data_IF_358988071634
#
_entry.id   IF_358988071634
#
_cell.length_a   1.000
_cell.length_b   1.000
_cell.length_c   1.000
_cell.angle_alpha   90.00
_cell.angle_beta   90.00
_cell.angle_gamma   90.00
#
_symmetry.space_group_name_H-M   'P 1'
#
loop_
_entity.id
_entity.type
_entity.pdbx_description
1 polymer ?
#
# COMPACT_ATOMS: atom_id res chain seq x y z
N UNK A 1 -27.33 -35.05 -32.33
CA UNK A 1 -26.33 -34.52 -31.31
C UNK A 1 -25.39 -33.54 -31.66
N UNK A 2 -25.87 -32.40 -30.77
CA UNK A 2 -24.58 -31.37 -31.18
C UNK A 2 -23.50 -31.51 -30.47
N UNK A 3 -22.42 -31.23 -31.68
CA UNK A 3 -20.66 -31.26 -30.95
C UNK A 3 -20.83 -30.52 -30.17
N UNK A 4 -19.88 -31.12 -28.58
CA UNK A 4 -20.03 -29.64 -27.37
C UNK A 4 -18.68 -29.00 -28.28
N UNK A 5 -18.68 -27.67 -28.31
CA UNK A 5 -17.76 -27.22 -28.43
C UNK A 5 -16.54 -27.22 -28.14
N UNK A 6 -14.96 -27.46 -28.90
CA UNK A 6 -13.80 -27.96 -28.54
C UNK A 6 -13.62 -26.88 -26.97
N UNK A 7 -13.86 -26.11 -27.10
CA UNK A 7 -13.60 -25.14 -25.67
C UNK A 7 -14.30 -25.87 -24.53
N UNK A 8 -15.23 -26.26 -24.45
CA UNK A 8 -16.06 -26.98 -23.22
C UNK A 8 -15.49 -28.60 -22.99
N UNK A 9 -14.51 -29.01 -23.59
CA UNK A 9 -14.03 -30.07 -23.77
C UNK A 9 -13.04 -30.81 -23.02
N UNK A 10 -12.29 -29.90 -22.42
CA UNK A 10 -11.16 -30.32 -21.70
C UNK A 10 -10.34 -29.35 -20.87
N UNK A 11 -11.81 -29.66 -19.78
CA UNK A 11 -11.12 -29.41 -18.34
C UNK A 11 -10.03 -29.46 -17.73
N UNK A 12 -9.17 -30.46 -17.92
CA UNK A 12 -7.97 -31.21 -18.04
C UNK A 12 -6.80 -30.19 -17.76
N UNK A 13 -7.02 -29.33 -19.15
CA UNK A 13 -6.24 -28.01 -19.50
C UNK A 13 -5.93 -26.67 -18.45
N UNK A 14 -7.15 -26.81 -17.89
CA UNK A 14 -7.35 -25.91 -16.71
C UNK A 14 -6.04 -25.59 -15.64
N UNK A 15 -5.16 -24.83 -14.96
CA UNK A 15 -4.17 -25.39 -14.05
C UNK A 15 -4.74 -25.50 -12.92
N UNK A 16 -4.12 -26.63 -11.98
CA UNK A 16 -4.89 -27.45 -10.98
C UNK A 16 -5.37 -25.85 -9.75
N UNK A 17 -5.97 -26.21 -9.14
CA UNK A 17 -6.62 -25.39 -7.81
C UNK A 17 -6.65 -26.08 -6.90
N UNK A 18 -6.60 -25.63 -5.45
CA UNK A 18 -6.14 -26.09 -4.19
C UNK A 18 -7.52 -26.97 -4.36
N UNK A 19 -8.49 -26.84 -4.96
CA UNK A 19 -9.83 -27.35 -4.32
C UNK A 19 -9.83 -27.97 -5.42
N UNK A 20 -9.63 -28.91 -6.30
CA UNK A 20 -9.60 -30.08 -7.52
C UNK A 20 -8.99 -31.02 -6.95
N UNK A 21 -7.42 -30.82 -5.96
CA UNK A 21 -6.54 -31.96 -6.29
C UNK A 21 -7.26 -32.78 -4.86
N UNK A 22 -5.80 -34.25 -4.71
CA UNK A 22 -5.96 -35.26 -3.81
C UNK A 22 -5.14 -34.52 -2.54
N UNK A 23 -5.24 -34.85 -1.43
CA UNK A 23 -4.55 -35.08 0.09
C UNK A 23 -3.33 -34.33 -0.37
N UNK A 24 -2.40 -34.81 -0.94
CA UNK A 24 -0.80 -34.54 -0.81
C UNK A 24 -0.92 -33.21 -2.09
N UNK A 25 -1.52 -32.91 -2.19
CA UNK A 25 -1.66 -31.37 -3.04
C UNK A 25 -1.54 -30.29 -2.33
N UNK A 26 -0.58 -29.23 -2.08
CA UNK A 26 -0.54 -28.44 -1.32
C UNK A 26 -0.14 -27.30 -2.36
N UNK A 27 -1.11 -26.07 -2.44
CA UNK A 27 -0.79 -24.69 -2.68
C UNK A 27 -0.95 -23.81 -2.39
N UNK A 28 -0.11 -22.77 -2.24
CA UNK A 28 -0.47 -22.05 -1.48
C UNK A 28 -1.18 -20.18 -2.53
N UNK A 29 -1.70 -19.27 -1.30
CA UNK A 29 -2.80 -18.47 -2.22
C UNK A 29 -2.04 -17.13 -2.23
N UNK A 30 -0.26 -17.13 -2.88
CA UNK A 30 -0.01 -15.70 -2.14
C UNK A 30 0.02 -14.90 -1.21
N UNK A 31 -0.43 -15.60 0.27
CA UNK A 31 -0.66 -14.63 1.41
C UNK A 31 0.89 -14.11 1.27
N UNK A 32 2.18 -14.84 0.81
CA UNK A 32 3.40 -14.00 1.02
C UNK A 32 3.50 -13.01 0.20
N UNK A 33 2.62 -12.38 -0.14
CA UNK A 33 2.83 -11.44 -1.54
C UNK A 33 2.20 -10.04 -1.21
N UNK A 34 2.95 -9.24 -1.48
CA UNK A 34 2.00 -7.63 -1.11
C UNK A 34 0.78 -7.29 -2.31
N UNK A 35 -0.16 -6.85 -1.97
CA UNK A 35 -1.16 -6.48 -2.26
C UNK A 35 -0.74 -5.56 -3.41
N UNK A 36 -0.52 -6.20 -4.64
CA UNK A 36 -0.55 -5.94 -6.23
C UNK A 36 1.19 -5.42 -6.11
N UNK A 37 2.15 -6.60 -5.30
CA UNK A 37 3.44 -6.26 -5.13
C UNK A 37 4.57 -7.39 -5.06
N UNK A 38 5.81 -7.30 -4.66
CA UNK A 38 6.66 -8.58 -4.07
C UNK A 38 6.44 -9.56 -3.66
N UNK A 39 6.92 -10.37 -3.72
CA UNK A 39 7.08 -11.55 -2.80
C UNK A 39 7.52 -10.80 -1.70
N UNK A 40 7.23 -10.91 -0.10
CA UNK A 40 7.89 -10.91 1.04
C UNK A 40 8.37 -12.26 1.95
N UNK A 41 7.94 -13.43 1.09
CA UNK A 41 8.17 -14.26 1.86
C UNK A 41 7.24 -14.83 2.67
N UNK A 42 7.43 -15.71 3.75
CA UNK A 42 6.52 -16.58 4.75
C UNK A 42 6.80 -15.69 6.13
N UNK A 43 5.98 -15.52 6.99
CA UNK A 43 5.49 -15.30 8.09
C UNK A 43 6.59 -15.78 8.89
N UNK A 44 7.20 -17.16 8.95
CA UNK A 44 7.18 -17.89 9.91
C UNK A 44 8.14 -19.06 9.07
N UNK A 45 8.32 -20.25 10.02
CA UNK A 45 8.89 -21.57 9.48
C UNK A 45 8.71 -22.87 10.15
N UNK A 46 8.13 -23.42 9.32
CA UNK A 46 8.04 -25.23 9.68
C UNK A 46 8.99 -25.88 10.72
N UNK A 47 8.70 -26.20 11.79
CA UNK A 47 9.24 -26.74 12.84
C UNK A 47 9.37 -27.90 12.91
N UNK A 48 10.49 -29.00 12.50
CA UNK A 48 10.66 -30.46 12.17
C UNK A 48 10.84 -31.25 13.38
N UNK A 49 10.66 -30.70 14.36
CA UNK A 49 10.99 -31.30 15.95
C UNK A 49 10.46 -30.61 17.08
N UNK A 50 9.07 -31.13 17.57
CA UNK A 50 8.68 -30.29 18.31
C UNK A 50 6.96 -30.44 18.35
N UNK A 51 6.42 -30.10 19.70
CA UNK A 51 4.92 -29.98 19.77
C UNK A 51 4.19 -29.15 18.60
N UNK A 52 4.91 -27.51 18.50
CA UNK A 52 4.40 -26.86 17.42
C UNK A 52 5.01 -27.21 15.87
N UNK A 53 4.06 -27.09 15.21
CA UNK A 53 4.40 -27.61 13.92
C UNK A 53 4.75 -26.26 12.93
N UNK A 54 4.27 -25.20 13.46
CA UNK A 54 4.71 -23.96 12.61
C UNK A 54 5.24 -22.57 13.64
N UNK A 55 6.22 -21.40 13.49
CA UNK A 55 6.71 -20.76 14.58
C UNK A 55 6.57 -19.47 13.20
N UNK A 56 5.48 -18.70 14.21
CA UNK A 56 5.58 -17.56 13.62
C UNK A 56 6.81 -16.53 14.08
N UNK A 57 7.20 -15.72 13.09
CA UNK A 57 8.32 -14.73 13.63
C UNK A 57 8.06 -13.70 13.27
N UNK A 58 7.53 -12.80 14.58
CA UNK A 58 7.23 -11.39 14.27
C UNK A 58 7.30 -10.63 13.73
N UNK A 59 8.92 -10.59 13.12
CA UNK A 59 9.07 -9.43 12.51
C UNK A 59 9.85 -9.71 11.54
N UNK A 60 9.15 -10.91 10.81
CA UNK A 60 8.90 -11.23 9.40
C UNK A 60 7.09 -11.06 9.11
N UNK A 61 6.28 -10.34 10.23
CA UNK A 61 4.77 -10.15 10.00
C UNK A 61 4.75 -9.32 9.58
N UNK A 62 3.88 -8.86 8.45
CA UNK A 62 3.13 -7.21 8.06
C UNK A 62 2.20 -6.85 9.22
N UNK A 63 2.90 -5.54 9.70
CA UNK A 63 2.33 -4.43 10.12
C UNK A 63 1.41 -3.46 9.70
N UNK A 64 0.23 -3.39 9.43
CA UNK A 64 0.18 -1.93 8.82
C UNK A 64 -0.52 -0.93 9.75
N UNK A 65 0.58 0.24 9.68
CA UNK A 65 0.51 0.98 10.68
C UNK A 65 -0.30 2.00 10.55
N UNK A 66 -1.74 2.74 11.35
CA UNK A 66 -2.64 3.33 10.57
C UNK A 66 -2.63 4.67 11.65
N UNK A 67 -3.06 5.93 11.70
CA UNK A 67 -2.97 7.14 12.53
C UNK A 67 -4.12 6.49 13.51
N UNK A 68 -4.10 7.37 14.57
CA UNK A 68 -4.69 7.22 15.83
C UNK A 68 -6.69 7.77 15.06
N UNK A 69 -7.84 7.00 15.74
CA UNK A 69 -8.93 7.02 15.16
C UNK A 69 -9.27 8.72 15.66
N UNK A 70 -8.71 8.88 16.26
CA UNK A 70 -9.23 10.50 16.84
C UNK A 70 -8.93 11.48 15.84
N UNK A 71 -7.61 10.93 15.17
CA UNK A 71 -6.97 12.04 13.86
C UNK A 71 -7.98 11.74 12.68
N UNK A 72 -8.04 10.93 13.00
CA UNK A 72 -8.58 10.67 11.72
C UNK A 72 -9.85 10.98 11.29
N UNK A 73 -10.92 10.88 12.49
CA UNK A 73 -12.14 11.50 12.65
C UNK A 73 -12.02 12.80 12.55
N UNK A 74 -11.13 13.86 13.02
CA UNK A 74 -10.63 15.20 13.17
C UNK A 74 -10.26 15.72 11.54
N UNK A 75 -9.83 14.87 10.95
CA UNK A 75 -9.35 14.95 9.60
C UNK A 75 -10.18 15.98 8.89
N UNK A 76 -10.31 17.00 8.08
CA UNK A 76 -11.55 17.37 7.02
C UNK A 76 -10.99 16.60 5.67
N UNK A 77 -10.05 16.14 5.54
CA UNK A 77 -9.56 15.12 4.08
C UNK A 77 -10.74 14.55 3.74
N UNK A 78 -11.09 14.24 3.10
CA UNK A 78 -11.60 13.50 2.08
C UNK A 78 -11.26 12.62 0.63
N UNK A 79 -11.50 11.24 0.55
CA UNK A 79 -10.93 10.83 -0.65
C UNK A 79 -11.65 11.30 -2.08
N UNK A 80 -12.89 11.67 -1.49
CA UNK A 80 -13.15 12.83 -3.11
C UNK A 80 -12.49 14.24 -2.51
N UNK A 81 -12.77 14.94 -3.98
CA UNK A 81 -12.80 15.90 -4.44
C UNK A 81 -14.05 16.86 -4.74
N UNK A 82 -14.02 18.07 -4.29
CA UNK A 82 -15.60 18.86 -5.22
C UNK A 82 -14.90 19.11 -6.40
N UNK A 83 -15.66 18.37 -7.48
CA UNK A 83 -15.40 19.26 -8.59
C UNK A 83 -15.26 20.73 -9.02
N UNK A 84 -16.42 21.67 -8.23
CA UNK A 84 -16.26 22.97 -8.91
C UNK A 84 -15.31 23.79 -8.37
N UNK A 85 -14.71 23.13 -7.17
CA UNK A 85 -13.29 23.85 -7.06
C UNK A 85 -12.25 23.35 -7.52
N UNK A 86 -11.63 24.72 -8.20
CA UNK A 86 -11.14 25.07 -9.02
C UNK A 86 -9.55 25.79 -8.57
N UNK A 87 -8.30 25.23 -8.38
CA UNK A 87 -7.37 25.90 -8.37
C UNK A 87 -6.92 27.47 -8.85
N UNK A 88 -6.51 28.33 -8.36
CA UNK A 88 -6.29 29.67 -9.04
C UNK A 88 -4.69 29.46 -9.61
N UNK A 89 -4.17 30.09 -10.54
CA UNK A 89 -2.64 30.21 -10.54
C UNK A 89 -1.58 30.26 -9.78
N UNK A 90 -1.88 31.02 -8.80
CA UNK A 90 -1.45 31.29 -7.72
C UNK A 90 -1.03 29.83 -7.17
N UNK A 91 -1.95 29.76 -6.73
CA UNK A 91 -2.35 27.86 -5.74
C UNK A 91 -1.50 26.83 -6.69
N UNK A 92 -1.75 26.94 -7.75
CA UNK A 92 -1.12 26.16 -8.96
C UNK A 92 0.72 25.95 -8.50
N UNK A 93 0.98 27.62 -9.15
CA UNK A 93 2.27 27.63 -9.12
C UNK A 93 3.23 27.68 -7.31
N UNK A 94 2.07 27.50 -6.50
CA UNK A 94 2.30 26.94 -5.10
C UNK A 94 2.73 25.73 -4.94
N UNK A 95 1.32 24.67 -5.19
CA UNK A 95 1.42 23.78 -5.59
C UNK A 95 2.82 22.34 -6.57
N UNK A 96 2.32 23.06 -7.36
CA UNK A 96 3.13 22.85 -8.75
C UNK A 96 4.43 23.42 -9.25
N UNK A 97 4.25 24.76 -8.64
CA UNK A 97 5.67 25.57 -9.22
C UNK A 97 6.41 26.04 -9.24
N UNK A 98 7.38 24.37 -8.21
CA UNK A 98 9.28 24.55 -8.00
C UNK A 98 9.65 23.32 -8.80
N UNK A 99 8.95 22.17 -8.94
CA UNK A 99 9.35 21.09 -9.24
C UNK A 99 10.07 21.34 -10.16
N UNK A 100 11.88 20.81 -10.48
CA UNK A 100 12.29 21.44 -11.68
C UNK A 100 12.06 20.25 -12.73
N UNK A 101 12.68 20.88 -13.78
CA UNK A 101 12.54 19.28 -14.73
C UNK A 101 13.73 18.83 -14.48
N UNK A 102 13.33 17.10 -14.11
CA UNK A 102 13.89 16.47 -13.71
C UNK A 102 13.83 15.49 -12.47
N UNK A 103 12.59 16.70 -11.83
CA UNK A 103 12.29 15.88 -10.55
C UNK A 103 12.41 16.36 -9.33
N UNK A 104 13.18 15.78 -7.88
CA UNK A 104 13.48 16.70 -6.84
C UNK A 104 14.62 16.19 -6.50
N UNK A 105 15.88 17.11 -6.75
CA UNK A 105 17.04 16.62 -6.64
C UNK A 105 17.27 17.27 -4.78
N UNK A 106 18.28 16.39 -4.60
CA UNK A 106 18.63 16.64 -2.99
C UNK A 106 19.39 18.38 -3.04
N UNK A 107 20.15 18.72 -4.10
CA UNK A 107 20.26 20.15 -4.39
C UNK A 107 18.96 20.70 -3.92
N UNK A 108 17.96 20.57 -5.14
CA UNK A 108 17.21 21.40 -4.94
C UNK A 108 16.33 21.36 -3.73
N UNK A 109 16.09 20.35 -3.19
CA UNK A 109 15.68 20.62 -1.78
C UNK A 109 16.04 21.79 -0.50
N UNK A 110 18.00 21.72 -0.86
CA UNK A 110 19.00 22.21 -0.48
C UNK A 110 18.83 23.70 -0.71
N UNK A 111 18.74 23.86 -1.61
CA UNK A 111 19.01 25.32 -2.22
C UNK A 111 17.52 26.34 -2.18
N UNK A 112 16.52 25.72 -2.04
CA UNK A 112 15.25 26.38 -2.35
C UNK A 112 14.35 26.39 -0.45
N UNK A 113 15.44 25.57 0.57
CA UNK A 113 15.34 25.83 2.06
C UNK A 113 14.41 24.99 2.60
N UNK A 114 13.61 24.07 1.56
CA UNK A 114 12.24 23.36 1.68
C UNK A 114 12.14 23.15 3.26
N UNK A 115 13.13 22.66 3.95
CA UNK A 115 12.33 22.50 5.38
C UNK A 115 11.96 23.62 6.00
N UNK A 116 12.58 24.91 6.09
CA UNK A 116 12.45 26.09 6.93
C UNK A 116 10.63 26.15 6.72
N UNK A 117 9.91 25.75 5.66
CA UNK A 117 8.18 25.83 5.85
C UNK A 117 7.57 24.85 6.58
N UNK A 118 7.95 24.04 6.85
CA UNK A 118 7.79 22.93 7.92
C UNK A 118 7.76 23.58 9.04
N UNK A 119 8.86 24.24 9.60
CA UNK A 119 9.15 24.22 10.87
C UNK A 119 7.85 25.94 11.08
N UNK A 120 7.55 26.88 10.14
CA UNK A 120 6.63 27.78 9.97
C UNK A 120 5.52 27.35 10.47
N UNK A 121 5.30 26.05 10.02
CA UNK A 121 3.75 25.58 9.71
C UNK A 121 3.36 25.13 10.89
N UNK A 122 4.77 24.08 11.49
CA UNK A 122 4.67 23.46 12.85
C UNK A 122 4.31 24.44 13.94
N UNK A 123 5.17 25.92 13.85
CA UNK A 123 4.80 27.11 14.94
C UNK A 123 3.40 27.82 14.99
N UNK A 124 2.63 27.82 13.52
CA UNK A 124 1.26 28.28 13.53
C UNK A 124 0.30 27.23 14.21
N UNK A 125 0.76 26.36 14.02
CA UNK A 125 -0.29 24.53 14.49
C UNK A 125 -0.15 24.71 15.72
N UNK A 126 0.95 24.73 16.55
CA UNK A 126 0.89 24.91 18.19
C UNK A 126 0.45 26.66 18.68
N UNK A 127 0.62 27.44 18.09
CA UNK A 127 0.20 28.88 18.57
C UNK A 127 -1.59 28.93 18.35
N UNK A 128 -2.27 28.26 17.36
CA UNK A 128 -3.42 28.14 17.49
C UNK A 128 -4.38 26.75 18.47
N UNK A 129 -3.34 25.94 18.94
CA UNK A 129 -3.61 25.33 20.53
C UNK A 129 -3.50 25.84 21.56
N UNK A 130 -3.18 26.78 22.01
CA UNK A 130 -2.92 27.74 22.89
C UNK A 130 -3.94 28.60 23.48
N UNK A 131 -4.83 28.84 22.97
CA UNK A 131 -6.14 29.33 22.39
C UNK A 131 -7.76 28.17 22.76
#
# INVERSE_FOLDING_TARGET
MFPTLVRLSKASRRPLTSKKANKDFYKGTRQAYLPGGHRTGAPGRHIVRGKAKYRLIDEKVRIFIAPSIKELNTTPMKPYVAMDVKFTEKEKREVFGKLPQGGLSGSHYYDQQLWKRFKEAESKTIATKEK
#
